data_IF_786941965706
#
_entry.id   IF_786941965706
#
_cell.length_a   1.000
_cell.length_b   1.000
_cell.length_c   1.000
_cell.angle_alpha   90.00
_cell.angle_beta   90.00
_cell.angle_gamma   90.00
#
_symmetry.space_group_name_H-M   'P 1'
#
loop_
_entity.id
_entity.type
_entity.pdbx_description
1 polymer ?
#
# COMPACT_ATOMS: atom_id res chain seq x y z
N UNK A 1 7.90 -21.02 23.05
CA UNK A 1 8.47 -21.09 22.06
C UNK A 1 7.79 -20.34 20.96
N UNK A 2 8.93 -19.23 20.96
CA UNK A 2 8.39 -17.78 19.75
C UNK A 2 8.80 -17.87 18.31
N UNK A 3 7.89 -18.70 18.06
CA UNK A 3 7.41 -18.30 15.84
C UNK A 3 7.65 -16.56 15.98
N UNK A 4 8.52 -15.97 15.19
CA UNK A 4 8.49 -14.81 14.95
C UNK A 4 7.68 -14.58 13.43
N UNK A 5 6.95 -13.24 13.79
CA UNK A 5 5.92 -12.73 12.98
C UNK A 5 6.78 -12.40 12.00
N UNK A 6 6.81 -13.07 10.18
CA UNK A 6 7.26 -12.50 8.92
C UNK A 6 6.02 -11.18 8.93
N UNK A 7 6.70 -10.28 9.07
CA UNK A 7 5.91 -8.91 8.57
C UNK A 7 5.84 -8.99 6.96
N UNK A 8 4.74 -8.53 6.03
CA UNK A 8 4.72 -8.28 5.07
C UNK A 8 5.89 -7.09 4.74
N UNK A 9 7.24 -7.11 4.61
CA UNK A 9 7.67 -6.30 4.53
C UNK A 9 7.64 -5.80 3.04
N UNK A 10 6.90 -5.00 2.23
CA UNK A 10 7.44 -4.47 0.94
C UNK A 10 8.78 -4.65 0.17
N UNK A 11 9.38 -5.49 0.66
CA UNK A 11 10.44 -5.50 0.32
C UNK A 11 10.73 -5.17 -1.32
N UNK A 12 11.11 -4.31 -1.71
CA UNK A 12 11.62 -3.65 -2.65
C UNK A 12 13.16 -4.43 -2.80
N UNK A 13 12.90 -5.96 -2.97
CA UNK A 13 14.63 -6.21 -3.49
C UNK A 13 15.37 -6.03 -4.48
N UNK A 14 16.13 -4.97 -4.51
CA UNK A 14 17.03 -4.89 -5.84
C UNK A 14 17.99 -5.75 -5.81
N UNK A 15 17.83 -6.30 -6.84
CA UNK A 15 18.72 -7.59 -7.98
C UNK A 15 19.82 -7.01 -8.94
N UNK A 16 20.82 -6.96 -8.31
CA UNK A 16 22.38 -6.46 -8.95
C UNK A 16 22.37 -7.53 -9.75
N UNK A 17 21.83 -8.00 -11.44
CA UNK A 17 22.28 -8.82 -12.23
C UNK A 17 23.32 -8.14 -12.89
N UNK A 18 24.60 -9.40 -13.03
CA UNK A 18 25.37 -9.16 -14.07
C UNK A 18 25.12 -10.31 -15.12
N UNK A 19 24.88 -9.87 -16.52
CA UNK A 19 24.24 -10.08 -17.46
C UNK A 19 25.18 -10.17 -18.50
N UNK A 20 25.59 -11.21 -19.25
CA UNK A 20 26.25 -11.37 -20.76
C UNK A 20 25.14 -9.98 -22.09
N UNK A 21 26.24 -9.65 -22.54
CA UNK A 21 25.24 -9.13 -23.70
C UNK A 21 24.87 -9.84 -24.83
N UNK A 22 23.93 -9.46 -25.32
CA UNK A 22 23.18 -10.22 -26.61
C UNK A 22 22.16 -10.99 -25.55
N UNK A 23 21.72 -11.17 -24.17
CA UNK A 23 20.98 -12.00 -23.70
C UNK A 23 19.37 -11.82 -23.83
N UNK A 24 18.54 -12.93 -23.95
CA UNK A 24 17.09 -12.50 -24.25
C UNK A 24 16.47 -12.62 -23.36
N UNK A 25 15.27 -11.78 -23.29
CA UNK A 25 14.53 -11.39 -21.61
C UNK A 25 13.47 -13.12 -21.07
N UNK A 26 13.44 -14.00 -22.25
CA UNK A 26 13.57 -15.70 -21.71
C UNK A 26 14.70 -15.97 -21.24
N UNK A 27 15.76 -15.70 -20.94
CA UNK A 27 16.68 -15.66 -20.40
C UNK A 27 16.96 -15.14 -19.01
N UNK A 28 16.75 -13.81 -18.88
CA UNK A 28 16.27 -12.79 -17.99
C UNK A 28 15.55 -13.49 -16.95
N UNK A 29 14.57 -14.21 -17.42
CA UNK A 29 13.44 -14.64 -16.40
C UNK A 29 13.99 -15.96 -16.14
N UNK A 30 14.57 -16.68 -16.75
CA UNK A 30 15.03 -17.54 -16.53
C UNK A 30 16.24 -17.49 -14.82
N UNK A 31 16.55 -16.17 -15.33
CA UNK A 31 17.49 -15.98 -14.12
C UNK A 31 17.19 -15.70 -13.07
N UNK A 32 15.64 -14.47 -13.19
CA UNK A 32 15.08 -14.08 -11.67
C UNK A 32 14.67 -15.14 -11.22
N UNK A 33 14.14 -15.98 -11.96
CA UNK A 33 13.41 -17.17 -11.83
C UNK A 33 14.34 -18.14 -10.79
N UNK A 34 15.86 -19.35 -11.11
CA UNK A 34 16.37 -19.28 -9.80
C UNK A 34 17.09 -18.38 -8.82
N UNK A 35 17.03 -17.03 -9.34
CA UNK A 35 17.98 -16.43 -7.97
C UNK A 35 16.52 -15.84 -6.99
N UNK A 36 15.06 -15.56 -7.53
CA UNK A 36 14.18 -15.27 -6.64
C UNK A 36 13.27 -16.18 -6.03
N UNK A 37 13.26 -17.45 -6.94
CA UNK A 37 12.38 -18.35 -6.84
C UNK A 37 11.17 -18.48 -7.31
N UNK A 38 10.77 -17.20 -8.51
CA UNK A 38 9.77 -17.09 -9.06
C UNK A 38 9.62 -17.68 -10.53
N UNK A 39 8.21 -18.44 -10.52
CA UNK A 39 8.10 -19.02 -11.67
C UNK A 39 7.97 -17.89 -12.99
N UNK A 40 9.06 -18.07 -14.34
CA UNK A 40 8.81 -17.30 -14.97
C UNK A 40 7.17 -16.68 -15.28
N UNK A 41 6.26 -17.25 -15.99
CA UNK A 41 5.14 -17.04 -16.28
C UNK A 41 4.42 -16.33 -15.05
N UNK A 42 4.81 -15.37 -14.10
CA UNK A 42 4.48 -14.83 -13.04
C UNK A 42 5.12 -13.54 -12.74
N UNK A 43 6.37 -13.52 -13.79
CA UNK A 43 7.41 -12.39 -14.06
C UNK A 43 6.83 -11.54 -14.81
N UNK A 44 6.77 -10.34 -14.78
CA UNK A 44 6.24 -8.99 -15.49
C UNK A 44 7.13 -7.89 -15.50
N UNK A 45 8.15 -7.66 -16.26
CA UNK A 45 8.86 -6.62 -16.60
C UNK A 45 8.53 -5.36 -17.15
N UNK A 46 8.84 -4.46 -16.45
CA UNK A 46 9.09 -2.81 -17.14
C UNK A 46 9.99 -2.43 -16.84
N UNK A 47 10.03 -1.67 -18.12
CA UNK A 47 10.87 -0.44 -18.89
C UNK A 47 10.70 0.60 -18.93
N UNK A 48 11.04 1.71 -18.41
CA UNK A 48 10.56 3.05 -18.45
C UNK A 48 8.87 3.00 -18.59
N UNK A 49 8.17 2.29 -17.90
CA UNK A 49 6.60 2.19 -17.56
C UNK A 49 6.01 1.47 -18.54
N UNK A 50 6.96 0.90 -19.80
CA UNK A 50 6.49 -0.37 -20.84
C UNK A 50 6.70 -1.30 -20.51
N UNK A 51 5.61 -2.20 -20.53
CA UNK A 51 5.91 -3.90 -20.58
C UNK A 51 7.13 -4.27 -21.38
N UNK A 52 7.95 -5.60 -21.10
CA UNK A 52 8.83 -5.67 -21.88
C UNK A 52 7.58 -6.68 -22.26
N UNK A 53 7.24 -7.05 -23.66
CA UNK A 53 7.03 -8.36 -24.20
C UNK A 53 7.72 -9.30 -24.86
N UNK A 54 7.29 -10.42 -24.77
CA UNK A 54 8.80 -11.30 -25.87
C UNK A 54 9.49 -12.04 -25.03
N UNK A 55 9.53 -13.66 -25.33
CA UNK A 55 10.68 -14.18 -25.14
C UNK A 55 11.87 -14.41 -26.32
N UNK A 56 11.71 -13.35 -26.68
CA UNK A 56 12.77 -13.63 -28.06
C UNK A 56 13.65 -11.94 -28.74
N UNK A 57 13.03 -11.32 -28.06
CA UNK A 57 13.71 -10.05 -28.71
C UNK A 57 14.86 -9.77 -26.80
N UNK A 58 16.10 -9.35 -27.31
CA UNK A 58 17.60 -9.26 -26.90
C UNK A 58 17.20 -7.77 -25.56
N UNK A 59 17.97 -7.70 -24.57
CA UNK A 59 17.66 -6.65 -23.63
C UNK A 59 17.67 -5.30 -24.56
N UNK A 60 19.04 -5.47 -25.29
CA UNK A 60 19.95 -4.41 -26.53
C UNK A 60 18.82 -3.88 -27.12
N UNK A 61 17.68 -4.89 -27.77
CA UNK A 61 16.90 -4.27 -28.51
C UNK A 61 15.05 -3.97 -28.08
N UNK A 62 15.21 -3.97 -26.53
CA UNK A 62 14.01 -3.38 -25.67
C UNK A 62 14.67 -2.02 -25.49
N UNK A 63 15.96 -1.57 -26.08
CA UNK A 63 16.91 -0.40 -25.70
C UNK A 63 17.39 -0.50 -23.75
N UNK A 64 17.71 -1.26 -23.50
CA UNK A 64 18.03 -1.59 -21.63
C UNK A 64 19.51 -1.76 -22.02
N UNK A 65 19.88 -0.80 -21.23
CA UNK A 65 21.75 -0.42 -20.98
C UNK A 65 22.45 -0.84 -19.83
N UNK A 66 23.80 -1.09 -19.84
CA UNK A 66 24.16 -0.93 -18.39
C UNK A 66 23.92 0.26 -17.68
N UNK A 67 23.51 -0.09 -16.20
CA UNK A 67 22.99 0.59 -15.14
C UNK A 67 21.39 0.60 -15.02
N UNK A 68 20.83 0.29 -15.79
CA UNK A 68 19.24 0.76 -16.11
C UNK A 68 18.54 -0.59 -15.06
N UNK A 69 17.66 0.55 -14.51
CA UNK A 69 16.81 -0.14 -13.63
C UNK A 69 15.19 -0.90 -14.35
N UNK A 70 15.36 -2.22 -14.02
CA UNK A 70 13.87 -2.72 -14.41
C UNK A 70 12.50 -3.02 -13.25
N UNK A 71 12.24 -2.48 -13.24
CA UNK A 71 10.64 -3.06 -12.50
C UNK A 71 9.96 -4.45 -12.75
N UNK A 72 10.18 -5.44 -11.44
CA UNK A 72 9.70 -7.08 -12.04
C UNK A 72 8.38 -6.75 -10.88
N UNK A 73 7.28 -7.24 -11.24
CA UNK A 73 6.16 -7.30 -11.02
C UNK A 73 5.83 -9.00 -10.98
N UNK A 74 5.84 -9.38 -9.61
CA UNK A 74 4.93 -10.89 -9.31
C UNK A 74 3.87 -10.90 -9.27
N UNK A 75 3.03 -12.13 -9.87
CA UNK A 75 2.03 -12.20 -9.64
C UNK A 75 1.46 -13.71 -9.46
N UNK A 76 1.77 -13.60 -7.63
CA UNK A 76 1.91 -14.92 -7.54
C UNK A 76 0.22 -15.58 -7.55
N UNK A 77 0.44 -17.31 -8.33
CA UNK A 77 -0.45 -17.82 -8.98
C UNK A 77 -1.17 -18.13 -7.63
N UNK A 78 -2.58 -17.69 -7.24
CA UNK A 78 -2.58 -17.91 -6.13
C UNK A 78 -3.75 -16.79 -5.76
N UNK A 79 -3.49 -15.76 -6.09
CA UNK A 79 -3.76 -13.69 -6.30
C UNK A 79 -4.75 -14.38 -7.36
N UNK A 80 -6.02 -15.21 -7.78
CA UNK A 80 -6.85 -15.04 -8.42
C UNK A 80 -7.69 -14.11 -7.98
N UNK A 81 -8.03 -12.64 -8.58
CA UNK A 81 -8.68 -11.67 -8.74
C UNK A 81 -9.63 -12.79 -9.30
N UNK A 82 -11.33 -13.12 -9.08
CA UNK A 82 -12.08 -13.35 -9.82
C UNK A 82 -12.56 -12.45 -11.19
N UNK A 83 -11.87 -12.55 -12.07
CA UNK A 83 -12.05 -11.81 -13.40
C UNK A 83 -12.29 -12.45 -14.41
N UNK A 84 -13.04 -13.10 -15.14
CA UNK A 84 -13.79 -13.65 -16.28
C UNK A 84 -13.20 -13.99 -16.96
N UNK A 85 -13.51 -15.91 -17.35
CA UNK A 85 -12.94 -16.39 -18.43
C UNK A 85 -13.49 -17.85 -18.47
N UNK A 86 -15.26 -18.48 -18.06
CA UNK A 86 -15.51 -19.50 -18.74
C UNK A 86 -17.07 -19.05 -18.59
N UNK A 87 -17.40 -19.24 -20.68
CA UNK A 87 -18.98 -19.59 -20.67
C UNK A 87 -19.32 -20.52 -19.88
N UNK A 88 -20.70 -20.61 -19.54
CA UNK A 88 -21.15 -21.66 -18.93
C UNK A 88 -22.54 -21.03 -19.11
N UNK A 89 -23.50 -21.74 -19.66
CA UNK A 89 -25.07 -21.75 -20.37
C UNK A 89 -25.86 -21.17 -18.67
N UNK A 90 -26.95 -20.54 -20.07
CA UNK A 90 -28.03 -19.66 -19.12
C UNK A 90 -28.56 -20.75 -19.04
N UNK A 91 -28.79 -21.09 -17.35
CA UNK A 91 -29.52 -21.24 -16.61
C UNK A 91 -30.76 -20.01 -15.65
N UNK A 92 -31.74 -19.65 -16.08
CA UNK A 92 -32.37 -18.52 -15.79
C UNK A 92 -32.97 -19.16 -14.19
N UNK A 93 -32.39 -18.98 -13.18
CA UNK A 93 -33.44 -18.77 -11.32
C UNK A 93 -34.03 -17.18 -11.47
N UNK A 94 -35.14 -16.98 -10.99
CA UNK A 94 -35.59 -16.07 -11.09
C UNK A 94 -35.27 -15.56 -9.66
N UNK A 95 -34.81 -14.28 -9.18
CA UNK A 95 -35.19 -13.61 -7.79
C UNK A 95 -34.21 -13.58 -7.00
N UNK A 96 -32.78 -13.04 -7.19
CA UNK A 96 -31.81 -12.40 -6.36
C UNK A 96 -31.67 -10.94 -7.07
N UNK A 97 -31.44 -9.65 -6.55
CA UNK A 97 -31.00 -8.37 -7.10
C UNK A 97 -29.39 -8.99 -7.44
N UNK A 98 -28.94 -8.69 -8.39
CA UNK A 98 -27.55 -9.01 -8.29
C UNK A 98 -26.57 -7.80 -8.04
N UNK A 99 -25.66 -7.97 -6.50
CA UNK A 99 -25.32 -7.37 -5.65
C UNK A 99 -24.10 -6.86 -6.93
N UNK A 100 -23.96 -5.80 -6.61
CA UNK A 100 -22.60 -4.84 -7.06
C UNK A 100 -21.28 -5.26 -6.69
N UNK A 101 -19.98 -5.47 -7.65
CA UNK A 101 -19.13 -6.02 -6.93
C UNK A 101 -18.65 -5.52 -5.85
N UNK A 102 -18.94 -3.80 -5.41
CA UNK A 102 -18.33 -2.66 -4.41
C UNK A 102 -19.15 -3.37 -2.74
N UNK A 103 -20.36 -3.79 -3.44
CA UNK A 103 -21.38 -4.69 -1.96
C UNK A 103 -20.71 -5.83 -1.54
N UNK A 104 -20.21 -6.54 -2.47
CA UNK A 104 -19.44 -7.63 -1.97
C UNK A 104 -18.36 -7.36 -0.67
N UNK A 105 -17.31 -6.37 -1.68
CA UNK A 105 -16.11 -5.92 -1.14
C UNK A 105 -16.58 -5.53 0.27
N UNK A 106 -17.64 -4.53 0.57
CA UNK A 106 -17.88 -4.12 1.64
C UNK A 106 -18.73 -5.16 2.72
N UNK A 107 -19.22 -6.28 2.75
CA UNK A 107 -19.48 -7.30 3.09
C UNK A 107 -18.88 -7.99 3.50
N UNK A 108 -17.40 -8.77 2.80
CA UNK A 108 -16.20 -9.44 3.22
C UNK A 108 -15.38 -8.48 3.50
N UNK A 109 -15.13 -7.13 4.30
CA UNK A 109 -14.98 -6.34 5.20
C UNK A 109 -15.75 -6.25 6.00
N UNK A 110 -16.75 -6.47 6.14
CA UNK A 110 -17.68 -6.49 7.09
C UNK A 110 -17.18 -7.90 8.35
N UNK A 111 -17.21 -9.13 7.06
CA UNK A 111 -17.17 -10.44 7.96
C UNK A 111 -15.76 -10.21 8.41
N UNK A 112 -14.62 -10.38 7.56
CA UNK A 112 -13.53 -9.99 8.04
C UNK A 112 -13.50 -9.14 9.56
N UNK A 113 -13.75 -8.54 9.80
CA UNK A 113 -13.96 -7.77 11.20
C UNK A 113 -14.62 -8.14 12.08
N UNK A 114 -15.91 -9.18 12.27
CA UNK A 114 -16.74 -9.90 12.67
C UNK A 114 -15.78 -11.18 12.95
N UNK A 115 -14.83 -11.13 12.10
CA UNK A 115 -13.77 -13.06 12.60
C UNK A 115 -12.92 -12.32 13.22
N UNK A 116 -12.21 -11.29 13.38
CA UNK A 116 -11.42 -10.16 14.10
C UNK A 116 -11.80 -10.12 15.88
N UNK A 117 -11.30 -10.41 16.64
CA UNK A 117 -11.68 -9.03 18.04
C UNK A 117 -11.00 -8.39 18.59
N UNK A 118 -9.94 -8.30 17.98
CA UNK A 118 -8.71 -7.24 17.96
C UNK A 118 -9.00 -5.79 17.15
N UNK A 119 -9.68 -6.45 15.74
CA UNK A 119 -10.22 -5.20 14.80
C UNK A 119 -11.91 -4.39 15.28
N UNK A 120 -12.74 -5.85 15.79
CA UNK A 120 -13.69 -4.78 16.44
C UNK A 120 -13.65 -4.07 17.76
N UNK A 121 -12.51 -4.43 18.55
CA UNK A 121 -12.31 -3.35 19.76
C UNK A 121 -11.82 -1.74 19.30
N UNK A 122 -10.48 -2.11 18.21
CA UNK A 122 -10.13 -0.59 17.70
C UNK A 122 -11.41 -0.32 16.69
N UNK A 123 -12.13 -0.89 16.25
CA UNK A 123 -13.05 0.17 15.75
C UNK A 123 -13.87 0.32 16.35
N UNK A 124 -14.14 0.20 17.36
CA UNK A 124 -15.09 0.48 18.68
C UNK A 124 -15.01 1.42 19.12
N UNK A 125 -12.90 1.74 19.52
CA UNK A 125 -12.54 2.64 19.85
C UNK A 125 -12.43 4.39 19.42
N UNK A 126 -12.35 3.75 17.45
CA UNK A 126 -11.91 4.97 16.42
C UNK A 126 -13.12 5.40 16.43
N UNK A 127 -14.07 4.67 15.82
CA UNK A 127 -15.59 4.72 15.35
C UNK A 127 -16.82 3.84 15.99
N UNK A 128 -17.46 4.60 16.90
CA UNK A 128 -18.36 3.67 18.07
C UNK A 128 -19.30 3.62 16.46
N UNK A 129 -19.81 4.79 15.52
CA UNK A 129 -21.39 4.71 14.84
C UNK A 129 -21.36 3.34 13.51
N UNK A 130 -20.04 3.29 13.18
CA UNK A 130 -20.06 2.34 12.46
C UNK A 130 -19.56 0.83 13.19
N UNK A 131 -18.79 0.50 14.05
CA UNK A 131 -19.04 -0.01 15.03
C UNK A 131 -20.24 -0.82 15.56
N UNK A 132 -21.09 -0.26 15.99
CA UNK A 132 -22.73 -0.42 16.24
C UNK A 132 -23.48 -0.81 14.61
N UNK A 133 -23.07 -0.36 13.63
CA UNK A 133 -23.59 -1.36 12.72
C UNK A 133 -23.11 -2.40 11.97
N UNK A 134 -22.08 -2.68 12.61
CA UNK A 134 -21.32 -4.32 11.92
C UNK A 134 -22.40 -5.73 11.85
N UNK A 135 -23.44 -5.71 13.15
CA UNK A 135 -24.07 -6.90 12.86
C UNK A 135 -25.41 -6.53 11.87
N UNK A 136 -25.61 -4.91 11.07
CA UNK A 136 -26.65 -4.48 10.19
C UNK A 136 -26.06 -4.56 8.76
N UNK A 137 -25.85 -5.51 7.96
CA UNK A 137 -25.46 -5.31 6.87
C UNK A 137 -25.95 -4.25 5.47
N UNK A 138 -26.83 -3.75 5.62
CA UNK A 138 -27.31 -2.30 5.28
C UNK A 138 -26.95 -1.27 5.66
N UNK A 139 -27.50 -1.52 7.25
CA UNK A 139 -26.90 0.24 7.65
C UNK A 139 -25.30 0.22 7.89
N UNK A 140 -24.22 -1.15 8.08
CA UNK A 140 -22.61 -1.21 7.83
C UNK A 140 -22.40 -0.47 6.45
N UNK A 141 -23.58 -1.11 5.51
CA UNK A 141 -23.10 -0.52 4.06
C UNK A 141 -23.14 0.91 4.09
N UNK A 142 -24.13 1.29 4.39
CA UNK A 142 -24.48 3.25 4.34
C UNK A 142 -23.21 3.64 5.03
N UNK A 143 -23.00 3.28 6.53
CA UNK A 143 -21.92 4.36 6.94
C UNK A 143 -20.69 3.75 6.75
N UNK A 144 -20.14 2.30 5.75
CA UNK A 144 -19.43 2.40 5.34
C UNK A 144 -18.70 2.96 3.92
N UNK A 145 -19.95 3.20 3.07
CA UNK A 145 -19.56 3.99 2.36
C UNK A 145 -20.02 5.87 2.60
N UNK A 146 -20.36 6.09 3.23
CA UNK A 146 -20.88 7.41 3.57
C UNK A 146 -18.94 7.79 4.32
N UNK A 147 -18.69 7.15 5.31
CA UNK A 147 -16.82 6.66 5.41
C UNK A 147 -16.08 7.19 4.13
N UNK A 148 -16.22 5.60 3.95
CA UNK A 148 -15.08 6.23 2.18
C UNK A 148 -15.39 7.50 1.39
N UNK A 149 -16.40 7.75 1.24
CA UNK A 149 -16.42 9.68 0.37
C UNK A 149 -15.95 10.56 1.16
N UNK A 150 -15.91 10.18 2.63
CA UNK A 150 -15.67 11.44 3.16
C UNK A 150 -13.93 11.17 3.37
N UNK A 151 -13.69 10.00 3.55
CA UNK A 151 -12.06 10.24 3.65
C UNK A 151 -11.13 10.08 2.23
N UNK A 152 -12.37 9.84 0.72
CA UNK A 152 -11.81 10.45 -0.50
C UNK A 152 -11.76 11.85 -0.66
N UNK A 153 -12.85 12.21 0.13
CA UNK A 153 -12.54 14.12 0.10
C UNK A 153 -11.64 14.70 0.64
N UNK A 154 -11.16 14.12 2.02
CA UNK A 154 -10.24 14.37 2.79
C UNK A 154 -8.81 14.38 2.17
N UNK A 155 -8.43 12.61 1.15
CA UNK A 155 -7.46 12.67 0.60
C UNK A 155 -7.73 13.56 -0.23
N UNK A 156 -8.43 13.79 -1.28
CA UNK A 156 -8.56 14.29 -2.54
C UNK A 156 -7.80 16.19 -1.87
N UNK A 157 -8.54 16.87 -1.30
CA UNK A 157 -8.23 18.10 -0.34
C UNK A 157 -6.87 18.18 -0.39
N UNK A 158 -6.08 16.89 0.67
CA UNK A 158 -4.91 16.69 1.02
C UNK A 158 -3.76 17.13 -0.01
N UNK A 159 -4.40 16.11 -0.92
CA UNK A 159 -3.40 15.78 -2.11
C UNK A 159 -3.03 17.05 -2.76
N UNK A 160 -4.62 17.93 -3.21
CA UNK A 160 -4.23 18.81 -4.08
C UNK A 160 -3.80 20.28 -3.45
N UNK A 161 -3.72 19.88 -2.09
CA UNK A 161 -2.97 21.00 -1.06
C UNK A 161 -1.29 20.81 -1.49
N UNK A 162 -0.90 19.18 -1.18
CA UNK A 162 0.31 19.08 -1.52
C UNK A 162 0.81 19.21 -3.20
N UNK A 163 -0.21 19.06 -3.79
CA UNK A 163 0.14 19.44 -5.34
C UNK A 163 0.41 20.58 -5.13
N UNK A 164 -0.22 21.59 -4.61
CA UNK A 164 -0.13 23.50 -5.00
C UNK A 164 1.06 23.38 -4.72
N UNK A 165 1.72 23.04 -3.01
CA UNK A 165 3.06 23.24 -2.31
C UNK A 165 4.29 22.68 -3.11
N UNK A 166 3.87 21.43 -4.25
CA UNK A 166 4.89 21.08 -5.21
C UNK A 166 5.41 21.42 -6.30
N UNK A 167 4.02 22.51 -6.80
CA UNK A 167 3.70 22.72 -8.28
C UNK A 167 4.95 23.90 -8.79
N UNK A 168 5.77 24.54 -7.74
CA UNK A 168 6.71 25.34 -7.76
C UNK A 168 7.66 25.31 -6.80
N UNK A 169 9.22 24.75 -6.73
CA UNK A 169 9.80 24.04 -5.63
C UNK A 169 10.87 25.36 -5.67
N UNK A 170 10.50 26.62 -6.22
CA UNK A 170 10.89 27.69 -5.98
C UNK A 170 10.14 29.03 -5.03
N UNK A 171 8.85 28.15 -4.92
CA UNK A 171 8.09 28.97 -4.06
C UNK A 171 7.83 29.11 -2.73
N UNK A 172 8.42 30.64 -2.68
CA UNK A 172 8.63 31.24 -1.38
C UNK A 172 7.81 30.75 0.16
N UNK A 173 6.58 30.86 -0.60
CA UNK A 173 5.44 30.86 0.83
C UNK A 173 5.34 29.19 0.97
N UNK A 174 5.42 28.53 -0.33
CA UNK A 174 5.65 26.71 -0.06
C UNK A 174 6.33 26.44 0.46
N UNK A 175 8.09 26.59 0.88
CA UNK A 175 9.35 26.41 1.23
C UNK A 175 8.73 26.57 2.97
N UNK A 176 8.09 27.97 3.07
CA UNK A 176 8.00 28.61 4.76
C UNK A 176 6.67 27.60 4.95
N UNK A 177 6.10 27.32 4.54
CA UNK A 177 4.83 26.35 5.14
C UNK A 177 5.65 25.53 5.47
N UNK A 178 6.22 24.40 4.45
CA UNK A 178 6.94 23.56 4.70
C UNK A 178 7.69 23.70 6.03
N UNK A 179 8.59 24.39 6.08
CA UNK A 179 9.39 25.21 7.10
C UNK A 179 8.80 24.98 8.85
N UNK A 180 7.63 25.56 8.52
CA UNK A 180 6.47 25.72 9.49
C UNK A 180 6.17 24.58 10.30
N UNK A 181 5.34 23.64 9.12
CA UNK A 181 5.17 22.06 9.31
C UNK A 181 5.88 21.43 9.89
N UNK A 182 7.03 21.65 9.74
CA UNK A 182 8.13 20.47 9.83
C UNK A 182 8.73 20.89 11.33
N UNK A 183 8.96 22.28 11.78
CA UNK A 183 8.99 23.01 13.37
C UNK A 183 7.78 22.38 14.53
N UNK A 184 6.96 22.62 13.73
CA UNK A 184 5.67 22.00 14.63
C UNK A 184 5.58 20.57 14.77
N UNK A 185 5.76 19.29 13.86
CA UNK A 185 6.04 18.18 13.95
C UNK A 185 7.35 18.32 14.87
N UNK A 186 8.06 18.41 15.13
CA UNK A 186 9.45 18.59 15.96
C UNK A 186 9.04 18.95 17.53
N UNK A 187 8.67 19.81 17.44
CA UNK A 187 7.59 20.65 19.02
C UNK A 187 6.85 18.92 18.92
N UNK A 188 5.86 18.53 18.36
CA UNK A 188 5.38 17.16 18.97
C UNK A 188 5.76 16.24 19.42
N UNK A 189 6.95 16.15 18.47
CA UNK A 189 7.69 14.51 18.45
C UNK A 189 8.65 14.62 20.30
N UNK A 190 9.13 16.06 20.03
CA UNK A 190 9.92 16.72 21.70
C UNK A 190 9.05 16.54 22.29
N UNK A 191 7.51 16.93 22.67
CA UNK A 191 6.38 16.69 23.73
C UNK A 191 5.92 15.00 23.41
N UNK A 192 5.70 14.11 22.74
CA UNK A 192 5.39 13.08 22.21
C UNK A 192 6.57 12.10 23.42
N UNK A 193 7.96 12.62 22.71
CA UNK A 193 9.22 11.65 23.67
C UNK A 193 9.35 11.98 24.89
N UNK A 194 9.07 13.11 25.11
CA UNK A 194 9.31 13.41 27.07
C UNK A 194 8.01 13.08 27.34
N UNK A 195 6.53 12.92 26.80
CA UNK A 195 5.98 11.99 27.77
C UNK A 195 5.87 10.36 28.06
N UNK A 196 6.63 9.74 26.75
CA UNK A 196 7.03 8.51 26.73
C UNK A 196 8.52 8.23 27.29
N UNK A 197 8.92 9.17 27.61
CA UNK A 197 10.37 9.10 28.51
C UNK A 197 10.21 9.26 29.87
N UNK A 198 9.42 9.83 30.52
CA UNK A 198 9.86 10.96 31.59
C UNK A 198 8.20 10.15 32.68
N UNK A 199 9.06 9.00 33.75
CA UNK A 199 8.23 8.93 34.76
C UNK A 199 9.03 9.29 35.95
N UNK A 200 8.52 10.80 36.60
CA UNK A 200 8.48 11.90 37.48
C UNK A 200 9.63 12.43 37.51
N UNK A 201 9.23 14.01 37.66
CA UNK A 201 10.45 14.44 37.43
C UNK A 201 11.62 14.74 38.55
N UNK A 202 12.99 14.98 38.04
CA UNK A 202 13.70 15.56 39.07
C UNK A 202 14.26 16.90 38.17
N UNK A 203 13.99 18.11 39.14
CA UNK A 203 14.41 19.07 39.49
C UNK A 203 15.85 18.87 40.59
N UNK A 204 16.44 18.96 39.50
CA UNK A 204 18.42 19.04 40.21
C UNK A 204 18.49 20.75 39.94
N UNK A 205 18.70 21.64 40.96
CA UNK A 205 19.08 22.69 40.62
C UNK A 205 20.60 22.62 40.00
N UNK A 206 20.92 23.62 39.47
CA UNK A 206 21.90 24.72 39.06
C UNK A 206 22.29 24.87 40.62
N UNK A 207 23.56 24.14 40.76
CA UNK A 207 24.66 24.36 42.05
C UNK A 207 25.70 25.08 41.08
N UNK A 208 25.45 26.62 41.67
CA UNK A 208 26.86 27.40 41.87
C UNK A 208 27.69 27.23 41.77
N UNK A 209 28.73 27.61 40.41
CA UNK A 209 30.16 28.83 40.04
C UNK A 209 30.45 28.94 41.44
N UNK A 210 31.92 28.88 42.08
CA UNK A 210 32.91 29.54 42.64
C UNK A 210 34.54 28.71 42.25
#
# INVERSE_FOLDING_TARGET
MCVPSREPALLFELLNLDLPPGLTLADLKGFVQVEANFPANSQYFFYNGQPLAGDTQTLEQAGIKDDDMLVVMIRRPGQRGQGQGQGQRAQQQPGRPRRSPQDDEIETTRLRILGDHNALRSLQDQRPELAAAVNDPNRWREEWTNMKRMQERQQHEHQHQLDLLNADPFNIEAQAKIEEMIRQERVIENLQHAYEHNPEGKSSAISSFV
#
